data_IF_469205817991
#
_entry.id   IF_469205817991
#
_cell.length_a   1.000
_cell.length_b   1.000
_cell.length_c   1.000
_cell.angle_alpha   90.00
_cell.angle_beta   90.00
_cell.angle_gamma   90.00
#
_symmetry.space_group_name_H-M   'P 1'
#
loop_
_entity.id
_entity.type
_entity.pdbx_description
1 polymer ?
#
# COMPACT_ATOMS: atom_id res chain seq x y z
N UNK A 1 30.77 2.19 -14.44
CA UNK A 1 30.41 0.26 -14.99
C UNK A 1 30.18 -0.33 -13.61
N UNK A 2 28.92 -0.41 -13.57
CA UNK A 2 28.35 -1.59 -12.39
C UNK A 2 28.42 -2.36 -13.09
N UNK A 3 29.47 -3.40 -12.70
CA UNK A 3 28.96 -5.03 -13.41
C UNK A 3 28.18 -5.83 -12.21
N UNK A 4 27.02 -5.88 -12.69
CA UNK A 4 26.45 -7.30 -12.24
C UNK A 4 25.33 -6.75 -10.29
N UNK A 5 24.84 -5.72 -10.99
CA UNK A 5 23.35 -5.80 -10.58
C UNK A 5 22.19 -6.92 -10.59
N UNK A 6 22.08 -7.37 -9.21
CA UNK A 6 20.91 -8.73 -9.09
C UNK A 6 19.75 -7.71 -9.44
N UNK A 7 18.44 -7.57 -10.12
CA UNK A 7 17.82 -7.36 -10.11
C UNK A 7 16.78 -7.72 -9.03
N UNK A 8 16.12 -6.21 -8.44
CA UNK A 8 15.48 -6.05 -6.91
C UNK A 8 14.19 -7.23 -6.74
N UNK A 9 13.88 -7.97 -8.16
CA UNK A 9 12.86 -8.96 -7.77
C UNK A 9 13.24 -10.21 -7.20
N UNK A 10 14.50 -10.43 -7.67
CA UNK A 10 15.81 -11.64 -6.83
C UNK A 10 15.92 -11.51 -5.55
N UNK A 11 15.81 -10.52 -5.21
CA UNK A 11 16.16 -10.02 -3.50
C UNK A 11 15.13 -10.83 -2.98
N UNK A 12 13.64 -11.15 -3.16
CA UNK A 12 12.51 -11.11 -2.74
C UNK A 12 12.97 -13.28 -2.15
N UNK A 13 13.75 -13.70 -2.34
CA UNK A 13 13.87 -15.25 -2.19
C UNK A 13 15.43 -15.38 -1.16
N UNK A 14 16.48 -14.24 -1.53
CA UNK A 14 17.30 -14.38 -0.54
C UNK A 14 17.16 -13.69 0.86
N UNK A 15 17.03 -12.73 1.28
CA UNK A 15 16.23 -11.53 2.01
C UNK A 15 15.39 -12.34 3.00
N UNK A 16 15.38 -12.66 4.14
CA UNK A 16 14.11 -13.56 5.11
C UNK A 16 13.72 -12.25 5.54
N UNK A 17 12.48 -11.61 5.32
CA UNK A 17 11.55 -10.51 5.99
C UNK A 17 11.42 -9.51 4.88
N UNK A 18 12.61 -9.42 4.10
CA UNK A 18 12.31 -8.29 2.74
C UNK A 18 10.86 -8.48 2.11
N UNK A 19 10.06 -7.07 1.97
CA UNK A 19 8.57 -7.31 1.37
C UNK A 19 9.48 -6.63 0.00
N UNK A 20 8.96 -6.50 -1.55
CA UNK A 20 9.22 -5.62 -2.47
C UNK A 20 8.07 -5.37 -3.31
N UNK A 21 7.11 -4.48 -3.03
CA UNK A 21 6.07 -4.12 -3.84
C UNK A 21 6.30 -2.98 -5.01
N UNK A 22 6.02 -3.53 -6.08
CA UNK A 22 5.55 -2.39 -7.44
C UNK A 22 4.51 -1.64 -7.90
N UNK A 23 4.98 -0.49 -7.73
CA UNK A 23 3.44 0.44 -8.10
C UNK A 23 3.59 1.37 -8.86
N UNK A 24 2.44 1.81 -9.58
CA UNK A 24 2.81 2.95 -10.41
C UNK A 24 1.58 3.94 -10.08
N UNK A 25 2.46 5.03 -9.66
CA UNK A 25 1.89 6.29 -8.72
C UNK A 25 1.67 7.37 -9.76
N UNK A 26 0.60 8.04 -9.72
CA UNK A 26 0.41 9.55 -10.41
C UNK A 26 0.50 10.69 -9.72
N UNK A 27 0.29 10.48 -8.13
CA UNK A 27 0.53 11.74 -7.26
C UNK A 27 1.38 11.34 -6.61
N UNK A 28 2.27 12.59 -5.95
CA UNK A 28 2.94 11.94 -5.17
C UNK A 28 2.79 12.99 -4.14
N UNK A 29 2.00 13.70 -3.62
CA UNK A 29 1.75 14.81 -2.99
C UNK A 29 1.62 13.98 -1.16
N UNK A 30 1.47 12.35 -1.21
CA UNK A 30 1.22 11.95 -0.12
C UNK A 30 2.67 11.35 0.81
N UNK A 31 2.87 11.71 1.30
CA UNK A 31 4.16 11.06 2.55
C UNK A 31 3.75 9.84 2.40
N UNK A 32 4.57 8.39 2.03
CA UNK A 32 6.34 8.74 1.38
C UNK A 32 6.46 8.95 0.34
N UNK A 33 5.22 9.15 -0.41
CA UNK A 33 5.36 9.30 -2.16
C UNK A 33 6.01 10.88 -2.33
N UNK A 34 5.75 11.86 -1.22
CA UNK A 34 6.80 12.97 -1.68
C UNK A 34 8.38 13.46 -1.45
N UNK A 35 8.80 11.74 -1.15
CA UNK A 35 10.74 11.64 -1.39
C UNK A 35 10.45 11.55 -2.53
N UNK A 36 9.66 11.00 -3.83
CA UNK A 36 10.28 10.55 -5.22
C UNK A 36 9.93 11.68 -5.94
N UNK A 37 9.40 13.03 -5.44
CA UNK A 37 9.48 14.38 -6.01
C UNK A 37 10.85 14.72 -6.63
N UNK A 38 12.15 14.85 -5.73
CA UNK A 38 13.66 15.33 -6.42
C UNK A 38 14.80 14.39 -6.82
N UNK A 39 13.78 12.87 -7.20
CA UNK A 39 14.43 11.93 -7.11
C UNK A 39 15.04 11.85 -8.93
N UNK A 40 16.11 11.43 -9.32
CA UNK A 40 15.80 11.09 -10.99
C UNK A 40 15.31 9.86 -11.05
N UNK A 41 15.24 9.02 -12.24
CA UNK A 41 15.27 7.89 -12.87
C UNK A 41 16.31 6.93 -12.38
N UNK A 42 15.94 5.50 -11.80
CA UNK A 42 17.00 4.83 -10.82
C UNK A 42 17.46 5.30 -9.42
N UNK A 43 16.88 6.68 -8.94
CA UNK A 43 17.57 6.74 -7.75
C UNK A 43 16.91 6.64 -6.77
N UNK A 44 17.56 6.59 -5.67
CA UNK A 44 16.40 5.92 -4.17
C UNK A 44 16.51 6.43 -3.19
N UNK A 45 15.81 6.69 -2.19
CA UNK A 45 15.55 7.30 -0.42
C UNK A 45 16.42 6.26 0.06
N UNK A 46 17.46 7.43 1.43
CA UNK A 46 17.96 7.15 1.89
C UNK A 46 16.56 6.52 2.96
N UNK A 47 17.17 5.10 3.69
CA UNK A 47 16.20 3.96 4.84
C UNK A 47 15.43 4.96 5.30
N UNK A 48 14.19 5.26 5.28
CA UNK A 48 13.53 5.81 6.35
C UNK A 48 12.38 5.00 7.10
N UNK A 49 11.76 5.24 7.98
CA UNK A 49 10.75 4.50 8.76
C UNK A 49 9.23 5.03 8.68
N UNK A 50 8.39 4.31 8.13
CA UNK A 50 6.89 4.51 7.97
C UNK A 50 6.32 3.30 8.66
N UNK A 51 5.07 3.71 9.02
CA UNK A 51 4.46 2.56 9.58
C UNK A 51 4.79 1.32 10.43
N UNK A 52 5.80 1.78 11.59
CA UNK A 52 6.76 1.03 12.59
C UNK A 52 7.86 0.23 11.58
N UNK A 53 7.62 0.14 10.30
CA UNK A 53 8.84 -0.45 9.41
C UNK A 53 9.63 0.21 8.63
N UNK A 54 11.00 -0.39 8.25
CA UNK A 54 12.27 0.21 8.02
C UNK A 54 11.58 0.36 6.73
N UNK A 55 11.72 1.37 5.43
CA UNK A 55 11.05 0.96 3.97
C UNK A 55 12.61 2.25 3.31
N UNK A 56 12.60 1.53 1.78
CA UNK A 56 13.18 2.15 0.95
C UNK A 56 12.54 1.93 -0.17
N UNK A 57 12.48 3.70 -1.03
CA UNK A 57 11.87 4.00 -1.88
C UNK A 57 12.83 3.52 -3.57
N UNK A 58 12.38 3.11 -4.53
CA UNK A 58 13.12 3.44 -5.77
C UNK A 58 12.69 3.60 -6.96
N UNK A 59 13.10 5.10 -7.31
CA UNK A 59 11.83 5.28 -8.54
C UNK A 59 13.03 4.51 -9.56
N UNK A 60 12.09 3.59 -10.43
CA UNK A 60 12.27 2.75 -11.62
C UNK A 60 12.38 3.48 -12.78
N UNK A 61 10.88 4.27 -13.11
CA UNK A 61 11.19 4.85 -14.25
C UNK A 61 9.84 6.18 -14.05
N UNK A 62 9.98 7.51 -15.07
CA UNK A 62 8.91 8.41 -15.23
C UNK A 62 8.71 8.47 -16.73
N UNK A 63 7.22 7.89 -16.98
CA UNK A 63 6.20 7.82 -17.87
C UNK A 63 5.57 8.94 -17.92
N UNK A 64 5.69 9.42 -19.45
CA UNK A 64 5.33 10.42 -20.25
C UNK A 64 3.36 10.20 -20.28
N UNK A 65 3.24 11.04 -20.26
CA UNK A 65 1.18 10.97 -20.06
C UNK A 65 0.50 10.32 -20.84
N UNK A 66 0.10 8.57 -20.58
CA UNK A 66 -0.20 8.30 -21.66
C UNK A 66 -1.14 7.06 -20.67
N UNK A 67 -2.18 6.51 -21.75
CA UNK A 67 -3.20 5.44 -20.83
C UNK A 67 -1.92 4.27 -20.46
N UNK A 68 -2.70 4.10 -19.38
CA UNK A 68 -2.12 2.61 -18.41
C UNK A 68 -2.41 1.53 -19.18
N UNK A 69 -1.69 0.59 -19.14
CA UNK A 69 -1.82 -0.64 -20.05
C UNK A 69 -2.79 -1.44 -18.51
N UNK A 70 -3.24 -2.34 -19.14
CA UNK A 70 -4.26 -3.44 -17.72
C UNK A 70 -3.27 -3.80 -16.26
N UNK A 71 -2.19 -4.36 -17.03
CA UNK A 71 -0.68 -4.84 -16.17
C UNK A 71 -0.53 -3.82 -14.99
N UNK A 72 -0.15 -2.60 -15.64
CA UNK A 72 -0.08 -1.49 -14.95
C UNK A 72 -0.88 -0.62 -14.40
N UNK A 73 -2.19 -0.73 -14.71
CA UNK A 73 -3.42 -0.36 -13.80
C UNK A 73 -3.80 -1.53 -12.95
N UNK A 74 -3.65 -2.89 -12.81
CA UNK A 74 -4.15 -3.69 -12.08
C UNK A 74 -4.29 -3.44 -10.43
N UNK A 75 -2.77 -3.56 -9.72
CA UNK A 75 -2.68 -3.01 -8.44
C UNK A 75 -3.57 -1.93 -8.05
N UNK A 76 -3.74 -0.94 -8.86
CA UNK A 76 -4.61 0.15 -8.51
C UNK A 76 -6.26 -0.16 -8.54
N UNK A 77 -6.45 -0.76 -9.69
CA UNK A 77 -7.71 -1.76 -9.85
C UNK A 77 -8.09 -2.30 -8.49
N UNK A 78 -6.93 -3.08 -8.50
CA UNK A 78 -6.97 -4.05 -6.88
C UNK A 78 -7.86 -3.53 -5.86
N UNK A 79 -6.61 -2.57 -5.41
CA UNK A 79 -6.38 -1.06 -4.39
C UNK A 79 -8.06 -0.22 -4.18
N UNK A 80 -8.55 -0.56 -5.43
CA UNK A 80 -10.02 0.63 -5.62
C UNK A 80 -11.10 -0.28 -5.68
N UNK A 81 -10.68 -1.51 -5.26
CA UNK A 81 -11.76 -2.89 -5.81
C UNK A 81 -11.84 -3.51 -3.72
N UNK A 82 -10.70 -3.45 -2.74
CA UNK A 82 -11.13 -3.69 -2.26
C UNK A 82 -12.11 -2.99 -0.71
N UNK A 83 -12.17 -2.40 -1.10
CA UNK A 83 -13.83 -1.71 -0.12
C UNK A 83 -15.07 -1.93 -0.45
N UNK A 84 -15.01 -2.15 -1.79
CA UNK A 84 -16.23 -2.79 -2.26
C UNK A 84 -16.26 -4.44 -1.98
N UNK A 85 -15.10 -5.24 -1.81
CA UNK A 85 -15.16 -6.53 -1.26
C UNK A 85 -15.15 -6.81 0.19
N UNK A 86 -14.37 -5.49 0.88
CA UNK A 86 -14.71 -5.72 2.58
C UNK A 86 -15.87 -5.53 2.85
N UNK A 87 -16.77 -4.37 1.99
CA UNK A 87 -18.21 -4.37 2.19
C UNK A 87 -18.92 -5.85 2.21
N UNK A 88 -18.88 -6.37 0.68
CA UNK A 88 -19.54 -7.39 0.57
C UNK A 88 -19.52 -8.37 1.53
N UNK A 89 -17.77 -8.91 1.96
CA UNK A 89 -17.63 -9.42 3.26
C UNK A 89 -18.57 -9.69 4.66
N UNK A 90 -18.69 -8.42 4.60
CA UNK A 90 -18.83 -7.68 5.87
C UNK A 90 -20.77 -7.76 5.77
N UNK A 91 -21.45 -7.88 4.80
CA UNK A 91 -22.68 -7.93 4.93
C UNK A 91 -22.82 -10.00 4.54
N UNK A 92 -21.75 -10.86 4.19
CA UNK A 92 -21.90 -12.18 4.34
C UNK A 92 -22.06 -12.82 5.87
N UNK A 93 -20.91 -12.02 6.71
CA UNK A 93 -20.59 -12.13 7.35
C UNK A 93 -22.21 -11.79 8.61
N UNK A 94 -22.69 -10.87 8.55
CA UNK A 94 -24.14 -10.48 8.97
C UNK A 94 -24.92 -11.15 8.89
N UNK A 95 -25.37 -11.48 7.48
CA UNK A 95 -26.20 -12.87 7.02
C UNK A 95 -25.95 -13.84 7.89
N UNK A 96 -24.70 -14.50 8.00
CA UNK A 96 -24.11 -15.46 8.18
C UNK A 96 -24.45 -16.11 9.62
N UNK A 97 -23.59 -14.98 10.30
CA UNK A 97 -24.19 -14.94 12.10
C UNK A 97 -25.10 -13.70 12.27
N UNK A 98 -26.53 -14.67 13.35
CA UNK A 98 -27.27 -13.58 13.73
C UNK A 98 -26.42 -12.68 14.87
N UNK A 99 -25.83 -11.60 14.56
CA UNK A 99 -25.11 -10.64 15.82
C UNK A 99 -26.48 -9.43 16.33
N UNK A 100 -26.73 -9.76 17.58
CA UNK A 100 -27.44 -8.91 18.45
C UNK A 100 -26.38 -7.65 18.49
N UNK A 101 -26.26 -6.36 18.17
CA UNK A 101 -25.48 -5.46 18.98
C UNK A 101 -26.13 -4.75 19.44
N UNK A 102 -25.72 -4.24 21.06
CA UNK A 102 -26.68 -3.69 22.28
C UNK A 102 -25.75 -2.25 22.25
N UNK A 103 -25.95 -1.50 21.21
CA UNK A 103 -25.01 -0.03 21.26
C UNK A 103 -25.46 0.60 22.63
N UNK A 104 -26.59 0.72 23.22
CA UNK A 104 -26.91 1.31 24.68
C UNK A 104 -26.19 1.15 25.28
N UNK A 105 -25.14 -0.14 25.80
CA UNK A 105 -24.75 -0.42 26.64
C UNK A 105 -23.13 0.58 26.30
N UNK A 106 -22.93 0.67 25.13
CA UNK A 106 -21.55 1.01 24.44
C UNK A 106 -22.04 2.91 25.24
N UNK A 107 -22.69 2.93 25.32
CA UNK A 107 -23.29 5.10 25.61
C UNK A 107 -22.65 4.97 26.67
N UNK A 108 -23.12 4.08 27.76
CA UNK A 108 -23.33 4.03 29.45
C UNK A 108 -21.26 3.45 29.52
N UNK A 109 -20.85 2.98 29.09
CA UNK A 109 -19.16 3.07 29.39
C UNK A 109 -18.78 4.35 28.72
N UNK A 110 -18.73 4.54 27.62
CA UNK A 110 -18.10 6.13 27.27
C UNK A 110 -18.74 7.24 28.03
N UNK A 111 -20.19 7.16 28.70
CA UNK A 111 -20.00 8.43 29.75
C UNK A 111 -19.54 8.36 31.37
N UNK A 112 -19.66 7.15 31.63
CA UNK A 112 -18.69 6.64 32.95
C UNK A 112 -17.49 7.53 32.73
N UNK A 113 -16.32 7.64 31.68
CA UNK A 113 -15.08 7.76 31.50
C UNK A 113 -14.70 9.39 31.39
N UNK A 114 -16.13 10.70 31.18
CA UNK A 114 -16.11 11.36 30.75
C UNK A 114 -16.40 12.37 32.53
#
# INVERSE_FOLDING_TARGET
>A
MFESGVPVDSLIGQVQGLTIRRDIVTNLDEHPLTLLSDLEEGGYTEPYTFRARRNLLLLQTIHEPRQMTFEEAYHRLVSDYQPIREQEWLQTLRQRYSVKTHPEKLQEIVSERS
#
